data_IF_045403373232
#
_entry.id   IF_045403373232
#
_cell.length_a   1.000
_cell.length_b   1.000
_cell.length_c   1.000
_cell.angle_alpha   90.00
_cell.angle_beta   90.00
_cell.angle_gamma   90.00
#
_symmetry.space_group_name_H-M   'P 1'
#
loop_
_entity.id
_entity.type
_entity.pdbx_description
1 polymer ?
#
# COMPACT_ATOMS: atom_id res chain seq x y z
N UNK A 1 -7.67 -28.56 16.34
CA UNK A 1 -7.15 -26.86 16.23
C UNK A 1 -8.25 -25.87 15.71
N UNK A 2 -8.97 -25.61 16.72
CA UNK A 2 -9.94 -24.23 16.17
C UNK A 2 -9.10 -23.14 15.81
N UNK A 3 -9.32 -22.39 14.35
CA UNK A 3 -8.38 -21.24 13.92
C UNK A 3 -9.61 -20.40 14.66
N UNK A 4 -9.27 -19.95 15.59
CA UNK A 4 -10.29 -18.66 15.80
C UNK A 4 -9.78 -17.34 14.89
N UNK A 5 -10.69 -16.55 14.30
CA UNK A 5 -10.74 -15.27 13.66
C UNK A 5 -10.76 -14.49 14.66
N UNK A 6 -10.34 -14.07 15.76
CA UNK A 6 -10.17 -13.08 16.61
C UNK A 6 -9.42 -12.48 15.84
N UNK A 7 -10.25 -11.02 14.81
CA UNK A 7 -9.96 -9.62 14.76
C UNK A 7 -10.02 -9.06 15.74
N UNK A 8 -9.03 -9.13 17.21
CA UNK A 8 -8.46 -8.43 17.90
C UNK A 8 -7.63 -7.44 17.07
N UNK A 9 -8.84 -6.13 18.01
CA UNK A 9 -8.07 -4.56 17.52
C UNK A 9 -6.53 -4.71 18.17
N UNK A 10 -6.22 -4.75 17.15
CA UNK A 10 -4.19 -4.95 17.57
C UNK A 10 -4.15 -3.64 18.25
N UNK A 11 -3.82 -3.44 19.50
CA UNK A 11 -2.89 -2.39 20.23
C UNK A 11 -1.66 -1.94 20.00
N UNK A 12 -1.29 -2.81 19.02
CA UNK A 12 -0.04 -2.57 18.58
C UNK A 12 0.44 -1.81 17.37
N UNK A 13 1.02 -0.98 17.63
CA UNK A 13 1.39 -0.43 16.18
C UNK A 13 1.30 -1.09 14.85
N UNK A 14 0.76 -0.14 13.88
CA UNK A 14 0.69 -0.92 12.17
C UNK A 14 2.06 -0.83 12.05
N UNK A 15 2.27 -2.35 11.03
CA UNK A 15 3.57 -2.22 10.26
C UNK A 15 3.70 -1.96 8.99
N UNK A 16 4.92 -2.94 8.38
CA UNK A 16 4.70 -3.19 7.01
C UNK A 16 3.50 -4.73 6.43
N UNK A 17 3.75 -5.31 8.07
CA UNK A 17 3.09 -6.62 7.46
C UNK A 17 1.78 -6.46 8.15
N UNK A 18 1.26 -5.24 8.48
CA UNK A 18 -0.18 -5.05 8.76
C UNK A 18 -1.13 -4.94 7.10
N UNK A 19 -1.81 -5.75 7.23
CA UNK A 19 -2.83 -5.74 6.27
C UNK A 19 -3.62 -3.79 5.59
N UNK A 20 -4.31 -4.02 4.56
CA UNK A 20 -5.11 -3.20 4.38
C UNK A 20 -6.42 -2.88 5.20
N UNK A 21 -6.93 -4.11 5.11
CA UNK A 21 -8.10 -4.28 5.64
C UNK A 21 -7.47 -3.66 7.44
N UNK A 22 -6.28 -4.44 8.42
CA UNK A 22 -5.99 -3.55 9.50
C UNK A 22 -6.59 -2.14 9.37
N UNK A 23 -5.53 -1.39 8.03
CA UNK A 23 -5.22 -0.13 8.18
C UNK A 23 -7.01 0.61 7.92
N UNK A 24 -7.40 0.15 7.24
CA UNK A 24 -8.56 0.81 7.11
C UNK A 24 -9.78 0.70 8.61
N UNK A 25 -9.33 0.48 9.57
CA UNK A 25 -9.50 0.96 10.66
C UNK A 25 -9.39 2.14 10.78
N UNK A 26 -8.26 2.92 10.39
CA UNK A 26 -8.03 4.34 10.67
C UNK A 26 -8.46 5.34 9.75
N UNK A 27 -8.84 6.66 9.38
CA UNK A 27 -9.07 7.50 7.93
C UNK A 27 -7.91 7.55 7.14
N UNK A 28 -6.43 7.21 7.26
CA UNK A 28 -6.10 7.35 6.38
C UNK A 28 -5.94 5.98 5.67
N UNK A 29 -5.92 4.89 6.31
CA UNK A 29 -6.03 3.58 6.07
C UNK A 29 -7.16 3.00 4.67
N UNK A 30 -8.38 3.97 5.44
CA UNK A 30 -9.35 3.81 4.48
C UNK A 30 -9.59 4.71 3.16
N UNK A 31 -8.64 5.46 3.25
CA UNK A 31 -8.28 6.86 2.09
C UNK A 31 -7.42 5.69 1.12
N UNK A 32 -6.20 4.60 1.85
CA UNK A 32 -5.85 4.06 0.89
C UNK A 32 -5.99 2.90 0.68
N UNK A 33 -7.85 1.97 1.40
CA UNK A 33 -8.06 1.13 0.46
C UNK A 33 -8.75 1.64 -0.60
N UNK A 34 -9.02 2.52 -1.02
CA UNK A 34 -10.26 3.40 -1.91
C UNK A 34 -8.99 3.55 -2.88
N UNK A 35 -7.92 3.81 -2.78
CA UNK A 35 -7.20 3.92 -3.87
C UNK A 35 -6.50 2.65 -4.80
N UNK A 36 -6.63 1.65 -3.44
CA UNK A 36 -6.32 0.25 -4.18
C UNK A 36 -7.24 -0.13 -5.03
N UNK A 37 -8.78 0.03 -4.06
CA UNK A 37 -9.78 -0.76 -5.06
C UNK A 37 -9.87 -0.15 -6.25
N UNK A 38 -9.84 1.08 -6.63
CA UNK A 38 -9.77 2.17 -7.44
C UNK A 38 -9.24 1.80 -8.53
N UNK A 39 -7.83 1.42 -8.41
CA UNK A 39 -6.82 0.71 -9.40
C UNK A 39 -6.81 -0.79 -9.40
N UNK A 40 -8.21 -1.61 -9.10
CA UNK A 40 -8.01 -3.04 -9.53
C UNK A 40 -8.59 -3.31 -11.16
N UNK A 41 -8.01 -4.36 -11.70
CA UNK A 41 -8.79 -4.11 -13.09
C UNK A 41 -10.20 -4.58 -13.04
N UNK A 42 -10.89 -4.21 -13.91
CA UNK A 42 -12.17 -4.30 -13.89
C UNK A 42 -12.21 -5.84 -14.53
N UNK A 43 -13.49 -6.00 -13.42
CA UNK A 43 -14.30 -7.77 -13.65
C UNK A 43 -15.20 -8.04 -14.26
N UNK A 44 -15.60 -8.82 -14.64
CA UNK A 44 -17.17 -9.18 -15.35
C UNK A 44 -18.08 -9.39 -14.71
N UNK A 45 -18.02 -9.90 -13.12
CA UNK A 45 -19.16 -9.87 -12.34
C UNK A 45 -18.87 -9.36 -11.11
N UNK A 46 -19.99 -8.70 -10.23
CA UNK A 46 -19.69 -7.78 -9.42
C UNK A 46 -19.09 -9.22 -7.73
N UNK A 47 -19.11 -10.74 -7.94
CA UNK A 47 -18.74 -11.70 -7.00
C UNK A 47 -17.32 -12.05 -7.09
N UNK A 48 -16.98 -11.75 -8.44
CA UNK A 48 -15.28 -11.48 -9.13
C UNK A 48 -14.64 -10.41 -8.40
N UNK A 49 -14.85 -9.16 -8.15
CA UNK A 49 -14.87 -7.97 -7.99
C UNK A 49 -14.59 -7.88 -6.19
N UNK A 50 -15.50 -8.33 -5.60
CA UNK A 50 -15.70 -8.35 -4.55
C UNK A 50 -14.55 -9.14 -4.48
N UNK A 51 -14.03 -10.76 -4.53
CA UNK A 51 -13.39 -11.83 -3.92
C UNK A 51 -12.10 -10.79 -4.32
N UNK A 52 -11.71 -10.05 -5.92
CA UNK A 52 -10.25 -9.31 -6.08
C UNK A 52 -10.16 -8.83 -5.04
N UNK A 53 -11.02 -7.80 -4.81
CA UNK A 53 -10.77 -6.97 -3.64
C UNK A 53 -10.39 -7.35 -2.22
N UNK A 54 -11.15 -8.72 -1.53
CA UNK A 54 -11.12 -9.12 -0.57
C UNK A 54 -9.55 -9.82 -0.43
N UNK A 55 -9.04 -10.27 -1.89
CA UNK A 55 -7.68 -10.83 -2.02
C UNK A 55 -6.45 -9.86 -1.16
N UNK A 56 -6.99 -8.54 -2.28
CA UNK A 56 -5.55 -7.88 -2.38
C UNK A 56 -6.13 -6.75 -1.31
N UNK A 57 -7.20 -6.61 -0.57
CA UNK A 57 -6.53 -5.88 0.81
C UNK A 57 -6.57 -6.64 1.87
N UNK A 58 -6.77 -7.80 1.67
CA UNK A 58 -6.26 -8.96 2.55
C UNK A 58 -4.71 -9.32 2.89
N UNK A 59 -3.98 -8.50 1.49
CA UNK A 59 -2.41 -8.88 1.62
C UNK A 59 -1.84 -7.92 2.58
N UNK A 60 -0.31 -8.33 3.11
CA UNK A 60 0.12 -6.79 3.72
C UNK A 60 0.96 -6.09 2.54
N UNK A 61 1.04 -5.03 3.38
CA UNK A 61 1.94 -3.47 2.69
C UNK A 61 3.14 -3.83 2.12
N UNK A 62 3.85 -4.74 2.15
CA UNK A 62 5.12 -5.36 1.53
C UNK A 62 5.13 -6.35 0.59
N UNK A 63 3.77 -7.09 0.69
CA UNK A 63 3.31 -7.96 -0.31
C UNK A 63 3.29 -6.56 -1.51
N UNK A 64 1.70 -5.57 -1.51
CA UNK A 64 1.46 -5.11 -1.94
C UNK A 64 2.47 -4.15 -3.13
N UNK A 65 3.66 -3.68 -2.56
CA UNK A 65 4.95 -2.66 -2.24
C UNK A 65 5.64 -3.61 -3.71
N UNK A 66 5.81 -5.06 -3.80
CA UNK A 66 6.72 -6.04 -4.07
C UNK A 66 5.67 -6.27 -5.38
N UNK A 67 4.74 -6.35 -5.40
CA UNK A 67 3.64 -6.92 -6.76
C UNK A 67 3.09 -5.86 -7.22
N UNK A 68 3.33 -4.32 -6.81
CA UNK A 68 2.87 -2.91 -7.57
C UNK A 68 3.61 -2.62 -8.68
N UNK A 69 4.85 -3.28 -8.84
CA UNK A 69 6.08 -3.10 -10.04
C UNK A 69 6.43 -1.30 -9.70
N UNK A 70 6.56 -1.15 -8.63
CA UNK A 70 6.86 0.03 -8.69
C UNK A 70 5.41 1.22 -8.05
N UNK A 71 4.72 0.74 -8.66
CA UNK A 71 3.35 2.48 -8.61
C UNK A 71 3.16 2.31 -6.84
N UNK A 72 3.44 1.31 -6.42
CA UNK A 72 3.46 1.58 -4.64
C UNK A 72 4.42 1.41 -4.54
N UNK A 73 5.33 3.05 -3.70
CA UNK A 73 7.04 2.69 -3.53
C UNK A 73 6.68 2.02 -1.85
N UNK A 74 8.02 2.10 -1.17
CA UNK A 74 8.10 1.88 -0.33
C UNK A 74 8.10 3.37 0.93
N UNK A 75 8.44 4.17 0.62
CA UNK A 75 7.92 5.46 0.80
C UNK A 75 6.26 6.27 1.37
N UNK A 76 5.54 5.49 0.02
CA UNK A 76 4.06 5.51 0.25
C UNK A 76 3.64 4.45 1.12
N UNK A 77 3.97 2.98 1.48
CA UNK A 77 3.39 2.38 2.52
C UNK A 77 3.83 2.74 3.97
N UNK A 78 5.26 3.29 3.71
CA UNK A 78 5.90 3.55 5.38
C UNK A 78 4.80 5.36 5.81
N UNK A 79 4.75 6.26 4.68
CA UNK A 79 3.60 7.10 4.91
C UNK A 79 2.62 6.64 5.74
N UNK A 80 1.78 5.73 4.65
CA UNK A 80 -0.04 5.58 5.32
C UNK A 80 0.50 4.62 6.70
N UNK A 81 1.55 3.76 7.26
CA UNK A 81 1.66 3.24 8.10
C UNK A 81 1.90 4.19 9.48
N UNK A 82 3.14 5.11 9.09
CA UNK A 82 3.01 6.70 10.27
C UNK A 82 2.06 7.68 10.15
N UNK A 83 1.26 7.86 9.69
CA UNK A 83 -0.23 8.14 9.10
C UNK A 83 -1.41 7.61 10.46
N UNK A 84 -1.17 6.21 9.96
CA UNK A 84 -2.34 4.85 10.74
C UNK A 84 -1.58 5.30 12.23
N UNK A 85 -0.45 5.76 12.40
CA UNK A 85 0.19 5.37 13.62
C UNK A 85 -0.13 6.76 14.47
N UNK A 86 -0.51 7.85 13.40
CA UNK A 86 -1.14 8.96 14.30
C UNK A 86 1.04 10.02 14.58
N UNK A 87 1.56 9.63 13.87
CA UNK A 87 3.05 9.90 13.53
C UNK A 87 3.37 10.76 12.18
N UNK A 88 2.37 11.79 12.11
CA UNK A 88 2.58 12.58 10.51
C UNK A 88 4.01 13.29 10.60
N UNK A 89 4.60 13.75 11.61
CA UNK A 89 5.89 14.36 11.86
C UNK A 89 7.24 13.07 11.52
N UNK A 90 6.98 12.08 11.48
CA UNK A 90 7.85 10.90 10.44
C UNK A 90 7.60 10.61 8.90
N UNK A 91 6.93 11.78 8.52
CA UNK A 91 6.99 11.82 6.81
C UNK A 91 8.10 12.44 6.54
N UNK A 92 8.78 11.33 5.95
CA UNK A 92 10.19 11.48 5.76
C UNK A 92 9.76 11.16 4.01
N UNK A 93 10.59 12.15 3.19
CA UNK A 93 10.25 12.28 2.20
C UNK A 93 11.66 11.47 1.70
N UNK A 94 11.13 9.91 1.32
CA UNK A 94 12.06 9.29 0.49
C UNK A 94 11.71 8.63 -0.51
N UNK A 95 11.58 9.92 -1.45
CA UNK A 95 10.99 9.92 -2.84
C UNK A 95 12.13 10.50 -3.43
N UNK A 96 13.34 10.25 -3.72
CA UNK A 96 14.25 10.31 -4.46
C UNK A 96 15.49 9.07 -4.89
N UNK A 97 15.01 8.13 -4.64
CA UNK A 97 15.27 7.01 -4.89
C UNK A 97 14.84 6.47 -6.60
N UNK A 98 14.12 6.66 -6.75
CA UNK A 98 13.51 5.65 -8.06
C UNK A 98 13.43 6.71 -9.08
N UNK A 99 13.51 8.19 -9.20
CA UNK A 99 13.57 9.00 -9.93
C UNK A 99 14.83 9.25 -10.93
N UNK A 100 15.86 9.74 -10.22
CA UNK A 100 17.29 9.42 -10.29
C UNK A 100 18.01 8.73 -11.71
N UNK A 101 17.62 7.57 -11.37
CA UNK A 101 18.37 6.79 -12.39
C UNK A 101 17.00 7.07 -13.62
N UNK A 102 16.31 7.11 -14.06
CA UNK A 102 15.32 7.24 -15.25
C UNK A 102 16.25 8.84 -16.19
N UNK A 103 15.54 10.00 -15.26
CA UNK A 103 16.26 11.14 -15.41
C UNK A 103 17.41 11.60 -16.28
N UNK A 104 18.56 10.70 -15.86
CA UNK A 104 20.07 10.60 -16.03
C UNK A 104 20.20 9.96 -17.21
N UNK A 105 19.35 8.82 -17.36
CA UNK A 105 19.39 8.18 -19.21
C UNK A 105 18.87 9.09 -20.38
N UNK A 106 17.61 10.20 -19.75
CA UNK A 106 16.92 10.49 -21.18
C UNK A 106 18.03 11.96 -20.91
N UNK A 107 18.84 13.00 -20.18
CA UNK A 107 20.11 13.64 -20.54
C UNK A 107 20.89 13.49 -21.58
N UNK A 108 21.48 12.42 -21.00
CA UNK A 108 22.52 12.01 -21.81
C UNK A 108 22.18 11.38 -23.30
N UNK A 109 21.10 11.28 -23.60
CA UNK A 109 20.18 10.41 -25.04
C UNK A 109 20.25 12.54 -25.52
N UNK A 110 19.61 13.02 -25.10
CA UNK A 110 19.62 14.34 -26.15
C UNK A 110 20.53 15.18 -26.81
N UNK A 111 21.85 14.96 -25.96
CA UNK A 111 23.29 15.50 -26.16
C UNK A 111 24.68 14.74 -27.13
N UNK A 112 23.49 13.49 -28.51
CA UNK A 112 24.71 13.26 -29.40
C UNK A 112 24.10 13.57 -30.98
#
# INVERSE_FOLDING_TARGET
>A
MPHDPSHSKSVRPFTRQSTVLELASTLPGRAFKALIVRQLPAVATEKERQELEDLTVGLPLETLVELSEGKLTWGIADSVVDLANGKPHRLIPRGVGAGTGALKKVTRAVRR
#
